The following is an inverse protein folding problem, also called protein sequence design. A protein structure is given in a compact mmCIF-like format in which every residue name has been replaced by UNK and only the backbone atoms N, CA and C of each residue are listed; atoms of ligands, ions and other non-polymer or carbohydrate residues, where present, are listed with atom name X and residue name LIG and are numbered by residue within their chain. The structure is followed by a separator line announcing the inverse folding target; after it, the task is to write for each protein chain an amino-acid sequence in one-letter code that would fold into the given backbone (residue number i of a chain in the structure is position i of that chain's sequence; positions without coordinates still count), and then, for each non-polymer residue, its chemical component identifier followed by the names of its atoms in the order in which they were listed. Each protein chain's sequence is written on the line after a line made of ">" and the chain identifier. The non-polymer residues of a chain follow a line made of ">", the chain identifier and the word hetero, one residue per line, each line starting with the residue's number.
data_IF_364353948370
#
_entry.id   IF_364353948370
#
_cell.length_a   1.000
_cell.length_b   1.000
_cell.length_c   1.000
_cell.angle_alpha   90.00
_cell.angle_beta   90.00
_cell.angle_gamma   90.00
#
_symmetry.space_group_name_H-M   'P 1'
#
loop_
_entity.id
_entity.type
_entity.pdbx_description
1 polymer ?
#
# COMPACT_ATOMS: atom_id res chain seq x y z
N UNK A 1 -4.46 -9.88 -2.68
CA UNK A 1 -5.51 -10.66 -1.91
C UNK A 1 -4.57 -10.97 -0.44
N UNK A 2 -4.98 -11.09 0.87
CA UNK A 2 -4.35 -11.59 1.56
C UNK A 2 -5.57 -12.40 3.01
N UNK A 3 -5.43 -12.74 3.89
CA UNK A 3 -6.16 -13.17 4.74
C UNK A 3 -5.30 -14.14 5.98
N UNK A 4 -5.98 -14.43 7.39
CA UNK A 4 -5.77 -14.59 8.44
C UNK A 4 -4.62 -13.23 9.03
N UNK A 5 -3.83 -13.87 9.61
CA UNK A 5 -2.41 -13.37 9.60
C UNK A 5 -1.15 -13.00 9.31
N UNK A 6 -1.56 -11.54 8.58
CA UNK A 6 -0.11 -10.84 7.21
C UNK A 6 0.05 -9.66 7.91
N UNK A 7 1.20 -9.59 7.30
CA UNK A 7 1.69 -7.95 7.35
C UNK A 7 2.60 -7.88 6.14
N UNK A 8 2.73 -6.83 5.06
CA UNK A 8 3.83 -6.58 4.23
C UNK A 8 4.17 -5.50 4.19
N UNK A 9 5.36 -4.80 4.26
CA UNK A 9 5.83 -4.36 4.18
C UNK A 9 6.58 -3.58 2.73
N UNK A 10 6.62 -2.35 2.62
CA UNK A 10 6.92 -1.71 0.71
C UNK A 10 8.05 -0.58 1.48
N UNK A 11 8.94 -0.90 0.75
CA UNK A 11 9.89 0.25 0.64
C UNK A 11 9.62 1.32 -0.44
N UNK A 12 10.19 2.54 0.20
CA UNK A 12 9.76 3.73 0.03
C UNK A 12 9.37 3.79 -2.11
N UNK A 13 8.04 3.94 -2.45
CA UNK A 13 7.72 3.66 -4.09
C UNK A 13 8.41 4.96 -4.43
N UNK A 14 8.82 4.92 -5.70
CA UNK A 14 9.33 6.26 -6.80
C UNK A 14 8.37 6.40 -7.44
N UNK A 15 7.67 7.23 -7.56
CA UNK A 15 6.50 7.64 -8.13
C UNK A 15 5.26 7.70 -7.11
N UNK A 16 3.55 7.82 -7.67
CA UNK A 16 2.49 7.86 -6.69
C UNK A 16 2.00 6.58 -6.79
N UNK A 17 1.97 6.08 -5.53
CA UNK A 17 1.09 4.86 -5.32
C UNK A 17 -0.08 5.12 -4.87
N UNK A 18 -0.96 4.52 -5.29
CA UNK A 18 -2.45 4.34 -4.89
C UNK A 18 -3.11 2.88 -4.51
N UNK A 19 -3.95 2.81 -3.81
CA UNK A 19 -4.80 1.77 -3.55
C UNK A 19 -6.03 2.12 -2.52
N UNK A 20 -7.20 0.96 -2.99
CA UNK A 20 -8.38 0.81 -2.99
C UNK A 20 -8.65 -0.59 -2.05
N UNK A 21 -9.29 -0.77 -0.79
CA UNK A 21 -9.74 -1.81 -0.14
C UNK A 21 -11.16 -1.98 -0.93
N UNK A 22 -11.20 -3.17 -1.39
CA UNK A 22 -12.05 -3.67 -2.32
C UNK A 22 -13.19 -4.12 -1.21
N UNK A 23 -12.61 -4.82 -0.47
CA UNK A 23 -13.42 -6.13 0.73
C UNK A 23 -12.52 -5.93 1.69
N UNK A 24 -12.60 -6.28 2.98
CA UNK A 24 -12.44 -6.80 4.10
C UNK A 24 -11.73 -5.31 4.92
N UNK A 25 -11.02 -5.55 6.20
CA UNK A 25 -10.46 -4.29 6.95
C UNK A 25 -8.80 -4.73 7.21
N UNK A 26 -7.86 -3.91 7.43
CA UNK A 26 -6.82 -3.82 7.53
C UNK A 26 -6.20 -2.50 7.99
N UNK A 27 -4.96 -2.72 8.49
CA UNK A 27 -4.09 -1.57 9.44
C UNK A 27 -3.13 -0.57 8.12
N UNK A 28 -2.99 0.69 7.94
CA UNK A 28 -1.95 1.40 7.15
C UNK A 28 -0.98 2.01 8.11
N UNK A 29 0.17 1.40 7.95
CA UNK A 29 1.45 2.60 9.13
C UNK A 29 2.40 2.78 7.64
N UNK A 30 2.54 4.28 7.65
CA UNK A 30 3.78 5.29 7.00
C UNK A 30 4.28 6.12 7.22
N UNK A 31 5.65 5.64 7.32
CA UNK A 31 7.10 6.57 7.27
C UNK A 31 6.45 7.78 7.88
N UNK A 32 7.41 8.44 8.93
CA UNK A 32 6.52 9.82 9.44
C UNK A 32 5.25 10.15 9.40
N UNK A 33 4.35 8.79 9.33
CA UNK A 33 3.12 9.30 10.19
C UNK A 33 2.81 8.51 11.43
N UNK A 34 2.46 9.41 12.79
CA UNK A 34 2.79 8.64 13.81
C UNK A 34 1.31 7.53 14.42
N UNK A 35 0.51 8.26 13.98
CA UNK A 35 -0.19 6.79 14.03
C UNK A 35 -1.13 6.22 12.99
N UNK A 36 -1.22 4.76 13.08
CA UNK A 36 -1.98 3.85 12.19
C UNK A 36 -3.08 4.41 11.74
N UNK A 37 -3.44 3.99 10.28
CA UNK A 37 -4.70 4.56 9.33
C UNK A 37 -5.68 3.30 9.82
N UNK A 38 -7.10 2.85 10.61
CA UNK A 38 -7.48 1.97 10.18
C UNK A 38 -8.35 2.03 8.65
N UNK A 39 -8.26 1.28 7.75
CA UNK A 39 -8.64 1.24 5.87
C UNK A 39 -9.82 0.14 6.44
N UNK A 40 -11.27 0.25 5.48
CA UNK A 40 -12.42 -0.21 6.04
C UNK A 40 -12.09 -0.61 4.24
N UNK A 41 -13.64 -1.49 3.78
CA UNK A 41 -14.03 -1.43 2.42
C UNK A 41 -14.87 -0.17 1.90
N UNK A 42 -14.16 0.11 0.65
CA UNK A 42 -14.14 1.62 -0.35
C UNK A 42 -13.30 2.64 0.65
N UNK A 43 -12.49 2.31 1.42
CA UNK A 43 -11.10 3.35 1.33
C UNK A 43 -10.32 3.44 0.23
N UNK A 44 -10.10 4.31 0.03
CA UNK A 44 -9.11 4.64 -0.87
C UNK A 44 -7.72 5.78 0.22
N UNK A 45 -6.20 5.29 -0.31
CA UNK A 45 -5.02 5.89 0.06
C UNK A 45 -4.24 6.21 -1.42
N UNK A 46 -3.74 7.69 -1.07
CA UNK A 46 -2.93 7.82 -2.58
C UNK A 46 -1.45 8.30 -1.51
N UNK A 47 -0.16 7.50 -1.76
CA UNK A 47 1.26 8.28 -1.21
C UNK A 47 1.84 8.86 -2.33
N UNK A 48 1.49 10.22 -1.86
CA UNK A 48 2.07 11.17 -3.26
C UNK A 48 3.66 11.28 -2.92
N UNK A 49 4.13 10.80 -1.71
CA UNK A 49 5.58 11.19 -0.90
C UNK A 49 6.41 9.39 -1.27
N UNK A 50 7.44 9.61 -1.41
CA UNK A 50 8.35 8.40 -1.67
C UNK A 50 8.55 7.99 -0.22
N UNK A 51 7.56 7.59 0.80
CA UNK A 51 7.50 6.99 2.06
C UNK A 51 7.65 5.25 2.02
N UNK A 52 8.19 4.65 2.75
CA UNK A 52 7.59 3.24 3.25
C UNK A 52 6.62 3.02 3.86
N UNK A 53 6.00 2.08 4.12
CA UNK A 53 4.65 2.00 4.43
C UNK A 53 4.36 0.41 4.67
N UNK A 54 3.85 0.00 5.75
CA UNK A 54 3.06 -1.05 6.25
C UNK A 54 1.40 -1.11 5.99
N UNK A 55 0.98 -2.53 5.06
CA UNK A 55 0.00 -3.06 5.46
C UNK A 55 -0.50 -4.55 6.15
N UNK A 56 -1.71 -4.64 7.25
CA UNK A 56 -1.19 -5.26 7.87
C UNK A 56 -3.00 -5.94 8.24
N UNK A 57 -3.32 -7.43 8.80
CA UNK A 57 -4.20 -7.49 8.88
C UNK A 57 -4.75 -7.13 10.54
N UNK A 58 -3.88 -6.43 11.38
CA UNK A 58 -3.51 -5.63 13.02
C UNK A 58 -2.53 -5.28 13.29
N UNK A 59 -2.10 -5.05 14.86
CA UNK A 59 -1.12 -5.04 15.40
C UNK A 59 -0.74 -5.90 15.73
N UNK A 60 0.54 -6.02 15.45
CA UNK A 60 1.41 -6.66 16.51
C UNK A 60 2.37 -8.07 15.32
N UNK A 61 1.68 -8.00 13.94
CA UNK A 61 2.19 -9.15 13.26
C UNK A 61 3.72 -8.72 12.20
N UNK A 62 4.63 -9.13 13.05
CA UNK A 62 5.91 -9.15 11.98
C UNK A 62 5.76 -9.29 10.54
N UNK A 63 6.30 -7.82 9.89
CA UNK A 63 5.73 -7.92 8.46
C UNK A 63 7.01 -8.37 7.88
N UNK A 64 6.50 -8.95 6.45
CA UNK A 64 7.46 -9.69 5.72
C UNK A 64 7.43 -8.23 4.26
N UNK A 65 8.87 -8.56 3.68
CA UNK A 65 8.88 -7.28 2.51
C UNK A 65 7.79 -8.18 1.35
N UNK A 66 6.90 -6.71 0.64
CA UNK A 66 6.27 -6.82 -0.23
C UNK A 66 6.81 -7.54 -1.81
N UNK A 67 8.16 -7.02 -1.87
CA UNK A 67 8.75 -7.11 -3.39
C UNK A 67 8.84 -9.21 -3.86
N UNK A 68 9.00 -10.31 -2.81
CA UNK A 68 8.98 -11.34 -3.33
C UNK A 68 7.32 -11.90 -3.55
N UNK A 69 6.51 -11.21 -2.54
CA UNK A 69 5.03 -11.22 -2.97
C UNK A 69 4.57 -11.16 -4.02
N UNK A 70 5.01 -10.00 -4.35
CA UNK A 70 4.64 -9.49 -5.53
C UNK A 70 5.16 -10.19 -7.26
N UNK A 71 6.58 -10.57 -6.50
CA UNK A 71 7.22 -11.28 -7.77
C UNK A 71 6.46 -12.81 -8.15
N UNK A 72 5.87 -13.24 -6.78
CA UNK A 72 4.99 -14.33 -6.87
C UNK A 72 3.98 -14.60 -7.66
N UNK A 73 4.15 -13.53 -7.86
CA UNK A 73 1.96 -13.09 -8.12
C UNK A 73 1.14 -13.57 -9.47
N UNK A 74 0.23 -14.68 -9.61
CA UNK A 74 -0.19 -14.94 -10.59
C UNK A 74 -1.22 -14.20 -10.49
N UNK A 75 -1.41 -13.98 -12.33
CA UNK A 75 -2.41 -13.13 -12.97
C UNK A 75 -2.72 -12.06 -12.38
N UNK A 76 -1.74 -11.22 -12.42
CA UNK A 76 -1.85 -9.77 -11.39
C UNK A 76 -2.12 -9.85 -10.58
N UNK A 77 -2.49 -11.09 -9.50
CA UNK A 77 -2.23 -11.00 -7.98
C UNK A 77 -1.79 -11.62 -7.04
N UNK A 78 -1.20 -10.49 -6.23
CA UNK A 78 -0.33 -11.28 -5.02
C UNK A 78 -0.79 -11.72 -3.62
N UNK A 79 -0.55 -12.54 -2.98
CA UNK A 79 -1.57 -12.83 -2.04
C UNK A 79 -0.48 -13.29 -0.69
N UNK A 80 -1.32 -12.61 0.28
CA UNK A 80 -0.90 -12.41 1.77
C UNK A 80 -1.24 -13.71 2.95
N UNK A 81 -0.82 -14.38 3.52
CA UNK A 81 -1.13 -15.19 4.70
C UNK A 81 -2.08 -16.40 4.12
N UNK A 82 -3.19 -16.61 4.61
CA UNK A 82 -4.27 -17.42 4.64
C UNK A 82 -5.57 -17.39 4.07
N UNK A 83 -5.89 -17.62 2.97
CA UNK A 83 -7.33 -16.81 2.61
C UNK A 83 -7.51 -15.57 2.05
N UNK A 84 -8.43 -14.93 2.13
CA UNK A 84 -8.89 -13.93 1.14
C UNK A 84 -9.40 -12.65 2.07
N UNK A 85 -9.77 -12.59 3.18
CA UNK A 85 -10.50 -11.54 3.76
C UNK A 85 -10.25 -10.11 3.51
N UNK A 86 -8.94 -9.67 2.80
CA UNK A 86 -8.96 -8.57 2.50
C UNK A 86 -9.10 -8.28 0.99
N UNK A 87 -9.37 -7.66 -0.08
CA UNK A 87 -9.20 -7.53 -1.41
C UNK A 87 -8.42 -6.29 -1.84
N UNK A 88 -7.35 -5.76 -1.87
CA UNK A 88 -7.05 -4.35 -2.10
C UNK A 88 -7.08 -4.52 -4.20
N UNK A 89 -7.11 -3.21 -4.32
CA UNK A 89 -6.70 -3.27 -5.98
C UNK A 89 -5.70 -2.03 -5.83
N UNK A 90 -4.75 -1.90 -6.61
CA UNK A 90 -3.90 -0.54 -6.86
C UNK A 90 -2.88 -0.52 -7.24
N UNK A 91 -1.96 0.01 -7.70
CA UNK A 91 -1.26 0.48 -8.64
C UNK A 91 -0.08 1.61 -8.78
N UNK A 92 0.91 1.75 -9.30
CA UNK A 92 1.73 3.05 -9.22
C UNK A 92 2.03 3.93 -10.76
N UNK A 93 1.62 4.81 -10.45
CA UNK A 93 2.15 5.46 -11.99
C UNK A 93 2.88 6.64 -11.45
N UNK A 94 3.79 7.24 -12.44
CA UNK A 94 4.38 8.54 -11.98
C UNK A 94 4.03 9.35 -12.99
N UNK A 95 4.56 10.69 -12.97
CA UNK A 95 4.16 12.09 -13.48
C UNK A 95 4.49 11.57 -14.70
N UNK A 96 4.54 12.29 -15.99
CA UNK A 96 5.10 12.55 -17.19
C UNK A 96 5.66 14.13 -16.88
N UNK A 97 6.72 14.66 -17.57
CA UNK A 97 7.73 15.63 -17.24
C UNK A 97 6.39 16.69 -16.79
N UNK A 98 5.60 16.96 -17.55
CA UNK A 98 4.75 18.02 -17.99
C UNK A 98 3.90 18.30 -16.45
N UNK A 99 3.58 17.56 -15.64
CA UNK A 99 2.95 17.24 -14.56
C UNK A 99 3.64 16.88 -13.31
N UNK A 100 4.83 16.70 -13.47
CA UNK A 100 6.21 16.49 -12.62
C UNK A 100 6.09 17.70 -12.11
N UNK A 101 6.50 19.13 -13.12
CA UNK A 101 6.63 20.43 -12.73
C UNK A 101 5.63 20.85 -11.63
N UNK A 102 4.25 20.76 -11.78
CA UNK A 102 3.61 21.02 -11.09
C UNK A 102 3.38 20.40 -9.75
N UNK A 103 3.20 19.04 -9.56
CA UNK A 103 3.40 18.57 -8.29
C UNK A 103 4.49 18.53 -7.87
N UNK A 104 5.46 19.03 -7.52
CA UNK A 104 6.78 19.11 -7.07
C UNK A 104 6.65 20.73 -6.35
N UNK A 105 5.89 21.70 -7.18
CA UNK A 105 5.94 22.63 -6.53
C UNK A 105 4.90 22.53 -5.20
N UNK A 106 3.72 21.95 -5.61
CA UNK A 106 2.97 21.97 -4.74
C UNK A 106 2.75 20.38 -3.70
N UNK A 107 3.53 19.83 -3.42
CA UNK A 107 4.07 18.88 -2.40
C UNK A 107 5.34 19.49 -2.02
N UNK A 108 5.67 20.57 -1.53
CA UNK A 108 6.58 20.72 -1.05
C UNK A 108 6.36 22.25 -0.58
N UNK A 109 4.80 22.59 -0.16
CA UNK A 109 4.06 23.18 0.95
C UNK A 109 3.71 22.36 1.82
#
# INVERSE_FOLDING_TARGET
>A
MAGGQWALSFDPPLGVKFNAVRRGHCVLTVDGVPEPIDLAEGDCFLLTQPRAFTLASGPGVRPLPAGPVFEAATDGTARAGTGDDVIFIGGRFDFGERAQSCCSTCCRR
#
